data_IF_063993462904
#
_entry.id   IF_063993462904
#
_cell.length_a   1.000
_cell.length_b   1.000
_cell.length_c   1.000
_cell.angle_alpha   90.00
_cell.angle_beta   90.00
_cell.angle_gamma   90.00
#
_symmetry.space_group_name_H-M   'P 1'
#
loop_
_entity.id
_entity.type
_entity.pdbx_description
1 polymer ?
#
# COMPACT_ATOMS: atom_id res chain seq x y z
N UNK A 1 6.31 -15.36 -1.96
CA UNK A 1 5.84 -15.84 -0.74
C UNK A 1 5.14 -16.88 -0.61
N UNK A 2 4.86 -18.44 -0.46
CA UNK A 2 3.98 -18.81 -0.49
C UNK A 2 3.00 -19.09 1.27
N UNK A 3 1.93 -19.50 1.10
CA UNK A 3 1.10 -19.67 2.51
C UNK A 3 0.43 -20.45 1.93
N UNK A 4 0.32 -21.50 3.00
CA UNK A 4 -0.96 -22.70 2.80
C UNK A 4 -2.15 -22.28 3.53
N UNK A 5 -2.10 -21.64 4.46
CA UNK A 5 -3.53 -21.38 4.87
C UNK A 5 -3.90 -19.75 5.36
N UNK A 6 -4.84 -19.53 5.54
CA UNK A 6 -5.09 -18.28 6.29
C UNK A 6 -4.84 -17.86 7.59
N UNK A 7 -4.29 -18.70 8.38
CA UNK A 7 -3.53 -18.76 10.01
C UNK A 7 -1.65 -18.26 9.38
N UNK A 8 -1.31 -18.95 8.20
CA UNK A 8 -0.17 -18.78 8.41
C UNK A 8 0.31 -17.05 7.67
N UNK A 9 -0.88 -16.81 7.38
CA UNK A 9 -1.01 -15.25 6.43
C UNK A 9 -1.34 -14.72 7.93
N UNK A 10 -1.97 -14.84 8.58
CA UNK A 10 -2.23 -14.26 9.70
C UNK A 10 -0.98 -13.69 10.65
N UNK A 11 -0.05 -15.04 10.86
CA UNK A 11 1.08 -15.36 11.69
C UNK A 11 2.11 -14.19 11.22
N UNK A 12 2.10 -14.47 9.49
CA UNK A 12 3.47 -13.63 8.91
C UNK A 12 2.78 -12.20 8.96
N UNK A 13 1.47 -11.74 9.27
CA UNK A 13 1.59 -10.03 9.14
C UNK A 13 2.09 -9.54 10.35
N UNK A 14 2.12 -10.20 11.69
CA UNK A 14 2.49 -9.77 12.84
C UNK A 14 3.42 -10.03 13.25
N UNK A 15 4.35 -10.89 12.56
CA UNK A 15 5.34 -11.74 13.07
C UNK A 15 6.80 -9.87 13.45
N UNK A 16 7.83 -10.58 14.15
CA UNK A 16 9.03 -10.12 14.32
C UNK A 16 8.82 -8.85 14.23
N UNK A 17 7.85 -8.45 15.10
CA UNK A 17 7.05 -6.88 15.54
C UNK A 17 6.92 -6.10 14.68
N UNK A 18 5.85 -7.28 13.07
CA UNK A 18 6.03 -6.14 12.10
C UNK A 18 4.41 -5.74 12.39
N UNK A 19 3.69 -5.12 11.61
CA UNK A 19 2.24 -4.27 11.93
C UNK A 19 1.17 -4.62 10.94
N UNK A 20 0.36 -4.04 10.98
CA UNK A 20 -0.62 -3.77 9.61
C UNK A 20 -0.61 -2.13 9.19
N UNK A 21 -0.04 -1.60 8.17
CA UNK A 21 -0.45 0.10 7.76
C UNK A 21 -1.79 0.15 6.98
N UNK A 22 -2.66 1.30 7.82
CA UNK A 22 -3.42 1.81 7.51
C UNK A 22 -3.41 2.93 6.56
N UNK A 23 -2.41 3.46 5.82
CA UNK A 23 -2.68 4.51 4.81
C UNK A 23 -2.86 4.55 3.82
N UNK A 24 -3.69 4.08 3.18
CA UNK A 24 -3.68 3.77 1.60
C UNK A 24 -5.12 4.94 1.64
N UNK A 25 -5.36 5.99 1.40
CA UNK A 25 -6.11 6.90 1.05
C UNK A 25 -6.91 7.05 0.16
N UNK A 26 -8.22 6.97 0.64
CA UNK A 26 -9.21 7.14 -0.72
C UNK A 26 -8.92 8.19 -1.91
N UNK A 27 -9.57 8.31 -2.61
CA UNK A 27 -9.51 9.17 -3.64
C UNK A 27 -10.09 10.63 -3.46
N UNK A 28 -11.26 10.65 -2.21
CA UNK A 28 -11.80 12.06 -1.74
C UNK A 28 -10.75 12.56 -0.80
N UNK A 29 -10.16 11.72 0.03
CA UNK A 29 -9.19 11.58 1.34
C UNK A 29 -7.85 12.57 0.73
N UNK A 30 -6.85 11.58 -0.65
CA UNK A 30 -6.26 12.32 -1.24
C UNK A 30 -6.76 13.81 -2.28
N UNK A 31 -7.55 14.01 -2.56
CA UNK A 31 -8.02 15.11 -3.02
C UNK A 31 -8.25 16.44 -2.23
N UNK A 32 -8.21 16.02 -0.77
CA UNK A 32 -8.66 17.32 0.19
C UNK A 32 -7.04 17.64 0.65
N UNK A 33 -6.23 15.80 0.38
CA UNK A 33 -5.03 16.77 0.76
C UNK A 33 -3.63 17.30 -0.52
N UNK A 34 -4.53 16.96 -1.21
CA UNK A 34 -3.90 17.89 -2.59
C UNK A 34 -3.79 19.20 -2.47
N UNK A 35 -5.47 19.72 -2.23
CA UNK A 35 -6.23 20.66 -2.46
C UNK A 35 -5.22 21.88 -1.69
N UNK A 36 -5.01 21.39 -0.56
CA UNK A 36 -4.22 22.01 0.59
C UNK A 36 -3.18 22.36 0.29
N UNK A 37 -2.10 21.61 -0.42
CA UNK A 37 -0.97 22.24 -1.09
C UNK A 37 -0.86 22.24 -2.66
N UNK A 38 -1.61 22.50 -3.31
CA UNK A 38 -2.35 23.63 -4.84
C UNK A 38 -1.85 22.50 -5.57
N UNK A 39 -1.83 21.12 -4.67
CA UNK A 39 -1.19 20.27 -6.81
C UNK A 39 -2.87 19.17 -7.11
N UNK A 40 -3.23 19.00 -8.23
CA UNK A 40 -4.33 18.48 -8.63
C UNK A 40 -4.28 16.99 -8.57
N UNK A 41 -5.79 16.44 -8.12
CA UNK A 41 -5.89 15.42 -7.71
C UNK A 41 -5.99 14.45 -9.01
N UNK A 42 -5.09 13.81 -9.60
CA UNK A 42 -5.26 12.81 -10.32
C UNK A 42 -4.85 11.74 -10.37
N UNK A 43 -4.94 10.90 -11.19
CA UNK A 43 -4.57 9.24 -11.17
C UNK A 43 -3.22 9.26 -10.60
N UNK A 44 -2.33 10.28 -11.78
CA UNK A 44 -1.12 9.97 -11.74
C UNK A 44 -0.29 10.79 -10.35
N UNK A 45 -0.96 11.77 -10.20
CA UNK A 45 -0.04 12.08 -8.62
C UNK A 45 -0.64 11.60 -7.41
N UNK A 46 -1.87 11.18 -7.59
CA UNK A 46 -2.16 9.94 -6.90
C UNK A 46 -1.41 8.43 -6.78
N UNK A 47 -1.23 7.89 -7.63
CA UNK A 47 -0.28 7.23 -7.79
C UNK A 47 1.01 7.33 -7.12
N UNK A 48 1.93 8.62 -7.45
CA UNK A 48 3.02 9.10 -7.28
C UNK A 48 3.05 9.19 -5.63
N UNK A 49 1.99 9.86 -5.26
CA UNK A 49 1.86 9.53 -3.79
C UNK A 49 2.19 8.42 -3.01
N UNK A 50 1.24 7.33 -3.31
CA UNK A 50 1.71 6.07 -3.07
C UNK A 50 2.93 5.36 -3.29
N UNK A 51 3.27 5.86 -4.45
CA UNK A 51 5.06 5.18 -4.48
C UNK A 51 5.26 5.46 -3.38
N UNK A 52 5.55 7.06 -2.91
CA UNK A 52 6.56 7.44 -2.30
C UNK A 52 6.59 7.11 -1.39
N UNK A 53 5.55 6.71 -0.86
CA UNK A 53 5.03 5.68 0.43
C UNK A 53 5.27 4.66 0.45
N UNK A 54 4.87 3.82 -0.32
CA UNK A 54 5.29 1.97 -0.27
C UNK A 54 6.95 1.50 -0.62
N UNK A 55 7.62 2.87 -1.05
CA UNK A 55 8.75 2.29 -1.34
C UNK A 55 9.75 3.19 -0.11
N UNK A 56 9.34 3.29 0.77
CA UNK A 56 9.94 4.40 2.18
C UNK A 56 10.58 3.03 2.34
N UNK A 57 12.14 3.22 3.28
CA UNK A 57 12.80 2.52 3.92
C UNK A 57 12.17 1.96 5.35
N UNK A 58 11.27 2.66 5.62
CA UNK A 58 10.50 2.65 6.66
C UNK A 58 9.48 1.29 6.56
N UNK A 59 9.32 0.88 5.78
CA UNK A 59 8.49 -0.12 5.25
C UNK A 59 8.88 -1.84 5.32
N UNK A 60 10.11 -1.74 4.86
CA UNK A 60 10.90 -3.25 5.00
C UNK A 60 11.04 -3.43 6.08
N UNK A 61 10.69 -4.59 6.51
CA UNK A 61 11.03 -5.01 8.22
C UNK A 61 10.55 -4.54 9.31
N UNK A 62 9.04 -4.16 8.85
CA UNK A 62 8.62 -2.92 10.39
C UNK A 62 6.83 -3.58 10.07
N UNK A 63 6.41 -3.53 8.11
CA UNK A 63 5.13 -3.92 7.95
C UNK A 63 4.90 -5.04 7.16
N UNK A 64 4.09 -5.89 7.93
CA UNK A 64 3.66 -7.19 7.60
C UNK A 64 2.27 -6.98 6.42
N UNK A 65 1.80 -5.85 6.21
CA UNK A 65 0.57 -6.00 5.71
C UNK A 65 0.37 -4.61 5.14
N UNK A 66 -0.50 -4.19 4.42
CA UNK A 66 -0.68 -2.99 3.91
C UNK A 66 -2.47 -2.96 3.51
N UNK A 67 -3.01 -2.26 3.95
CA UNK A 67 -4.42 -2.35 3.57
C UNK A 67 -5.13 -0.78 2.39
N UNK A 68 -5.09 -1.76 1.32
CA UNK A 68 -5.04 -1.06 0.03
C UNK A 68 -6.31 -0.21 -0.67
N UNK A 69 -6.84 0.88 -1.44
CA UNK A 69 -7.92 1.19 -1.76
C UNK A 69 -7.92 0.33 -3.23
N UNK A 70 -9.22 0.35 -3.95
CA UNK A 70 -9.53 -0.42 -5.06
C UNK A 70 -8.74 -0.04 -5.92
N UNK A 71 -8.32 1.00 -6.34
CA UNK A 71 -7.63 2.07 -7.02
C UNK A 71 -6.05 1.60 -7.66
N UNK A 72 -5.39 1.68 -5.72
CA UNK A 72 -4.60 1.01 -5.56
C UNK A 72 -3.47 -0.22 -6.45
N UNK A 73 -4.55 -1.27 -6.00
CA UNK A 73 -4.53 -2.46 -6.29
C UNK A 73 -4.35 -2.26 -7.92
N UNK A 74 -5.04 -1.72 -8.87
CA UNK A 74 -4.73 -1.79 -10.06
C UNK A 74 -3.98 -1.02 -10.79
N UNK A 75 -2.80 0.11 -10.00
CA UNK A 75 -2.25 1.52 -10.37
C UNK A 75 -0.64 0.76 -10.54
N UNK A 76 -0.18 1.11 -11.40
CA UNK A 76 1.52 0.84 -11.69
C UNK A 76 2.10 2.00 -11.90
N UNK A 77 3.22 1.80 -11.07
CA UNK A 77 4.22 3.01 -10.76
C UNK A 77 4.83 3.63 -12.34
N UNK A 78 5.72 4.77 -12.44
CA UNK A 78 6.13 5.16 -13.52
C UNK A 78 7.04 4.58 -14.24
N UNK A 79 7.83 3.48 -13.00
CA UNK A 79 8.68 2.77 -14.17
C UNK A 79 8.31 1.21 -14.02
N UNK A 80 6.99 1.05 -14.80
CA UNK A 80 6.06 0.15 -14.82
C UNK A 80 5.63 -0.83 -13.79
N UNK A 81 6.41 -1.17 -12.18
CA UNK A 81 6.42 -1.96 -11.66
C UNK A 81 4.82 -1.88 -11.24
N UNK A 82 4.28 -2.35 -10.85
CA UNK A 82 2.43 -2.36 -9.97
C UNK A 82 3.44 -2.15 -8.52
N UNK A 83 2.24 -1.22 -8.03
CA UNK A 83 1.82 -1.37 -6.48
C UNK A 83 2.64 -2.14 -5.83
N UNK A 84 1.14 -3.44 -6.01
CA UNK A 84 1.26 -4.84 -4.99
C UNK A 84 2.22 -5.35 -5.15
N UNK A 85 3.23 -4.97 -6.34
CA UNK A 85 4.63 -5.70 -6.97
C UNK A 85 5.94 -5.10 -6.01
N UNK A 86 5.45 -3.65 -5.88
CA UNK A 86 6.53 -2.81 -4.54
C UNK A 86 6.07 -3.33 -3.20
N UNK A 87 4.71 -3.48 -2.88
CA UNK A 87 4.76 -3.93 -1.55
C UNK A 87 5.25 -5.31 -1.27
N UNK A 88 4.73 -6.30 -1.99
CA UNK A 88 5.30 -7.18 -1.80
C UNK A 88 6.73 -7.74 -2.39
N UNK A 89 7.62 -6.87 -2.57
CA UNK A 89 8.92 -6.36 -2.92
C UNK A 89 9.78 -6.26 -1.24
N UNK A 90 8.83 -5.41 -0.82
CA UNK A 90 9.50 -4.66 0.44
C UNK A 90 9.00 -5.86 2.02
N UNK A 91 8.68 -7.23 1.63
CA UNK A 91 8.09 -8.16 2.49
C UNK A 91 6.73 -7.97 3.57
N UNK A 92 6.02 -7.49 2.20
CA UNK A 92 4.66 -6.83 3.06
C UNK A 92 3.69 -7.50 2.32
N UNK A 93 2.44 -7.87 2.85
CA UNK A 93 1.30 -8.24 2.13
C UNK A 93 0.43 -7.34 1.46
N UNK A 94 -0.56 -7.53 0.48
CA UNK A 94 -1.66 -6.49 0.28
C UNK A 94 -2.72 -7.24 0.70
N UNK A 95 -3.95 -5.88 1.47
CA UNK A 95 -4.52 -6.38 2.21
C UNK A 95 -5.93 -5.37 1.16
N UNK A 96 -7.06 -6.47 1.25
CA UNK A 96 -7.88 -4.77 0.81
C UNK A 96 -9.17 -4.57 1.34
N UNK A 97 -9.52 -3.14 1.27
CA UNK A 97 -10.27 -2.85 1.87
C UNK A 97 -11.66 -2.91 1.24
N UNK A 98 -12.00 -3.57 0.01
CA UNK A 98 -13.09 -3.77 -0.12
C UNK A 98 -14.22 -4.19 0.70
N UNK A 99 -13.75 -5.39 1.94
CA UNK A 99 -14.82 -6.06 2.10
C UNK A 99 -14.90 -5.49 3.70
N UNK A 100 -14.35 -4.54 4.33
CA UNK A 100 -14.07 -3.75 5.14
C UNK A 100 -15.73 -3.29 5.87
#
# INVERSE_FOLDING_TARGET
MNFSSLSEIASYIVSDGKGILAADESNPTCTKRFDSIGVESTEDNRRDYRELLFRSEGMKGNIGGVILFDETIRQTAADGTSLVDIITNQGSLPLSLIHI
#
